data_IF_304587449697
#
_entry.id   IF_304587449697
#
_cell.length_a   1.000
_cell.length_b   1.000
_cell.length_c   1.000
_cell.angle_alpha   90.00
_cell.angle_beta   90.00
_cell.angle_gamma   90.00
#
_symmetry.space_group_name_H-M   'P 1'
#
loop_
_entity.id
_entity.type
_entity.pdbx_description
1 polymer ?
#
# COMPACT_ATOMS: atom_id res chain seq x y z
N UNK A 1 -12.22 9.47 23.79
CA UNK A 1 -10.94 9.18 25.15
C UNK A 1 -9.97 8.19 24.37
N UNK A 2 -8.76 8.58 23.71
CA UNK A 2 -8.25 8.44 23.41
C UNK A 2 -6.81 7.15 24.45
N UNK A 3 -7.08 6.33 25.02
CA UNK A 3 -6.13 6.01 26.40
C UNK A 3 -4.91 5.87 25.54
N UNK A 4 -3.92 6.82 26.11
CA UNK A 4 -2.52 6.67 25.85
C UNK A 4 -1.49 5.41 26.18
N UNK A 5 -1.56 4.34 25.13
CA UNK A 5 -1.06 3.34 25.73
C UNK A 5 0.74 3.30 25.36
N UNK A 6 1.36 3.05 26.92
CA UNK A 6 2.75 2.57 27.21
C UNK A 6 3.83 2.74 26.39
N UNK A 7 4.67 3.30 26.91
CA UNK A 7 5.91 3.19 26.37
C UNK A 7 6.29 2.04 25.02
N UNK A 8 6.08 2.04 23.97
CA UNK A 8 6.13 1.31 22.87
C UNK A 8 8.17 1.03 22.93
N UNK A 9 8.62 -0.05 22.62
CA UNK A 9 10.41 -0.61 22.44
C UNK A 9 10.33 0.18 21.07
N UNK A 10 10.30 1.24 20.76
CA UNK A 10 10.96 1.99 19.73
C UNK A 10 12.48 1.65 19.88
N UNK A 11 12.63 0.86 18.58
CA UNK A 11 14.86 1.36 18.18
C UNK A 11 14.71 1.36 17.38
N UNK A 12 16.11 2.57 17.45
CA UNK A 12 17.06 2.94 16.07
C UNK A 12 17.75 2.10 15.27
N UNK A 13 17.68 1.58 14.27
CA UNK A 13 18.77 0.98 13.79
C UNK A 13 20.11 2.36 13.21
N UNK A 14 21.75 1.22 12.85
CA UNK A 14 22.17 2.43 12.75
C UNK A 14 22.02 3.29 10.99
N UNK A 15 21.05 3.05 10.34
CA UNK A 15 20.34 4.02 9.63
C UNK A 15 19.59 5.00 9.94
N UNK A 16 18.93 4.87 11.13
CA UNK A 16 17.87 5.90 11.58
C UNK A 16 16.48 4.99 11.57
N UNK A 17 16.27 3.77 11.03
CA UNK A 17 15.00 2.80 10.63
C UNK A 17 14.19 2.52 12.37
N UNK A 18 12.94 3.17 12.42
CA UNK A 18 11.97 3.21 13.60
C UNK A 18 11.49 1.93 13.29
N UNK A 19 11.89 1.00 14.13
CA UNK A 19 11.23 -0.44 14.31
C UNK A 19 10.23 -0.06 15.68
N UNK A 20 8.67 -1.11 15.62
CA UNK A 20 7.99 -0.83 16.48
C UNK A 20 7.32 -2.32 16.70
N UNK A 21 7.49 -3.18 17.18
CA UNK A 21 7.08 -4.22 17.75
C UNK A 21 6.41 -4.65 19.26
N UNK A 22 4.93 -5.46 19.21
CA UNK A 22 4.83 -6.72 19.93
C UNK A 22 4.61 -8.05 19.39
N UNK A 23 5.37 -8.82 19.56
CA UNK A 23 5.77 -10.69 19.00
C UNK A 23 6.39 -10.61 17.32
N UNK A 24 5.97 -11.27 16.55
CA UNK A 24 6.88 -11.67 15.37
C UNK A 24 6.77 -10.53 13.99
N UNK A 25 5.78 -9.64 14.43
CA UNK A 25 6.04 -8.25 13.33
C UNK A 25 6.28 -7.77 14.09
N UNK A 26 7.30 -7.08 12.80
CA UNK A 26 8.64 -5.95 12.81
C UNK A 26 7.86 -5.02 11.82
N UNK A 27 7.43 -4.07 12.18
CA UNK A 27 7.08 -2.57 11.81
C UNK A 27 8.43 -1.63 11.44
N UNK A 28 8.90 -1.26 10.37
CA UNK A 28 9.65 -0.49 10.17
C UNK A 28 9.52 0.72 8.91
N UNK A 29 10.13 1.66 9.70
CA UNK A 29 9.55 3.34 8.96
C UNK A 29 11.20 3.20 8.49
N UNK A 30 10.88 4.08 6.90
CA UNK A 30 12.20 4.33 6.22
C UNK A 30 11.84 5.11 5.07
N UNK A 31 12.63 6.08 4.85
CA UNK A 31 12.93 6.99 3.59
C UNK A 31 13.46 5.63 2.57
N UNK A 32 12.90 5.32 1.64
CA UNK A 32 13.09 4.93 0.50
C UNK A 32 12.06 4.91 -0.70
N UNK A 33 12.80 4.36 -2.01
CA UNK A 33 12.68 4.30 -3.35
C UNK A 33 11.60 3.37 -3.10
N UNK A 34 10.22 3.12 -3.09
CA UNK A 34 9.74 2.07 -2.94
C UNK A 34 9.47 0.42 -4.27
N UNK A 35 10.11 1.86 -5.47
CA UNK A 35 10.45 0.34 -6.38
C UNK A 35 11.32 -0.19 -6.90
N UNK A 36 12.57 0.24 -5.49
CA UNK A 36 14.03 -0.68 -5.64
C UNK A 36 13.43 -1.79 -4.34
N UNK A 37 12.84 -1.46 -3.63
CA UNK A 37 12.55 -2.58 -2.26
C UNK A 37 12.89 -4.02 -3.10
N UNK A 38 13.67 -5.28 -2.40
CA UNK A 38 13.49 -6.08 -2.55
C UNK A 38 12.52 -7.05 -1.58
N UNK A 39 11.31 -6.99 -1.52
CA UNK A 39 10.22 -7.46 -0.68
C UNK A 39 9.83 -7.88 -1.10
N UNK A 40 8.31 -9.02 -0.85
CA UNK A 40 7.63 -10.16 -1.53
C UNK A 40 6.71 -9.04 -2.31
N UNK A 41 6.21 -7.75 -1.30
CA UNK A 41 5.19 -7.11 -1.89
C UNK A 41 5.64 -5.96 -1.51
N UNK A 42 5.06 -4.91 -3.24
CA UNK A 42 4.40 -3.63 -2.28
C UNK A 42 3.23 -3.13 -3.06
N UNK A 43 2.80 -2.28 -2.14
CA UNK A 43 1.73 -1.59 -2.12
C UNK A 43 1.46 0.05 -2.99
N UNK A 44 0.79 -0.51 -3.86
CA UNK A 44 0.23 0.95 -4.81
C UNK A 44 -0.56 1.49 -4.38
N UNK A 45 -0.45 2.72 -4.08
CA UNK A 45 -1.80 3.85 -4.00
C UNK A 45 -2.02 4.25 -5.30
N UNK A 46 -3.41 3.73 -5.31
CA UNK A 46 -4.56 2.98 -6.42
C UNK A 46 -5.43 4.23 -6.30
N UNK A 47 -6.10 4.44 -7.85
CA UNK A 47 -7.63 4.68 -7.87
C UNK A 47 -8.30 4.23 -8.17
N UNK A 48 -9.58 3.81 -8.13
CA UNK A 48 -10.66 3.18 -8.67
C UNK A 48 -10.87 2.44 -10.13
N UNK A 49 -9.91 3.05 -10.88
CA UNK A 49 -9.66 2.66 -12.31
C UNK A 49 -8.17 1.93 -12.73
N UNK A 50 -7.36 1.50 -11.18
CA UNK A 50 -6.03 1.34 -11.33
C UNK A 50 -5.36 1.80 -12.21
N UNK A 51 -5.69 2.93 -12.98
CA UNK A 51 -4.85 3.74 -14.15
C UNK A 51 -3.60 4.59 -13.46
N UNK A 52 -2.65 4.82 -13.90
CA UNK A 52 -1.19 5.36 -13.27
C UNK A 52 -0.96 6.77 -13.63
N UNK A 53 -1.91 7.26 -12.63
CA UNK A 53 -1.94 9.11 -13.26
C UNK A 53 -1.36 9.66 -12.70
N UNK A 54 -0.13 9.67 -11.40
CA UNK A 54 0.71 10.26 -11.27
C UNK A 54 1.44 9.29 -9.55
N UNK A 55 2.03 10.72 -9.44
CA UNK A 55 2.38 9.65 -7.71
C UNK A 55 3.56 8.91 -8.13
N UNK A 56 3.05 7.87 -6.61
CA UNK A 56 3.60 6.54 -6.44
C UNK A 56 3.27 5.78 -7.08
N UNK A 57 2.27 5.64 -7.66
CA UNK A 57 1.48 4.84 -8.72
C UNK A 57 2.16 4.59 -10.64
N UNK A 58 2.71 6.18 -10.75
CA UNK A 58 3.61 6.33 -11.77
C UNK A 58 4.81 5.91 -11.90
N UNK A 59 5.37 6.09 -10.72
CA UNK A 59 6.80 5.64 -10.90
C UNK A 59 6.88 4.07 -10.45
N UNK A 60 5.81 3.35 -9.97
CA UNK A 60 5.77 1.50 -9.57
C UNK A 60 5.33 1.42 -11.37
N UNK A 61 4.62 1.68 -11.87
CA UNK A 61 3.96 1.31 -13.62
C UNK A 61 5.24 1.32 -14.55
N UNK A 62 6.35 2.84 -14.23
CA UNK A 62 7.51 2.86 -15.05
C UNK A 62 8.34 1.71 -14.44
N UNK A 63 8.67 1.57 -13.40
CA UNK A 63 9.60 0.37 -13.43
C UNK A 63 9.04 -1.10 -13.87
N UNK A 64 8.00 -0.96 -13.39
CA UNK A 64 7.29 -2.71 -13.33
C UNK A 64 6.70 -3.37 -15.00
N UNK A 65 7.03 -1.81 -16.11
CA UNK A 65 6.64 -2.10 -17.38
C UNK A 65 4.79 -2.62 -17.36
N UNK A 66 5.26 -2.29 -18.66
CA UNK A 66 3.97 -2.55 -19.68
C UNK A 66 2.78 -3.55 -19.32
N UNK A 67 3.56 -4.83 -18.45
CA UNK A 67 2.52 -6.35 -17.75
C UNK A 67 1.88 -6.12 -16.97
N UNK A 68 1.98 -4.92 -16.05
CA UNK A 68 1.75 -4.24 -15.06
C UNK A 68 0.48 -3.57 -15.18
N UNK A 69 0.86 -2.64 -16.20
CA UNK A 69 -0.82 -1.87 -17.02
C UNK A 69 -1.48 -2.81 -17.38
N UNK A 70 -1.21 -3.61 -18.38
CA UNK A 70 -2.05 -4.84 -18.97
C UNK A 70 -3.04 -5.60 -17.85
N UNK A 71 -2.65 -6.14 -16.81
CA UNK A 71 -3.02 -6.46 -15.76
C UNK A 71 -3.69 -5.91 -14.93
N UNK A 72 -3.93 -4.73 -14.98
CA UNK A 72 -4.69 -3.64 -14.34
C UNK A 72 -5.87 -3.27 -15.81
N UNK A 73 -5.71 -3.45 -16.75
CA UNK A 73 -6.82 -2.55 -17.57
C UNK A 73 -7.68 -4.34 -18.09
N UNK A 74 -6.66 -6.07 -18.23
CA UNK A 74 -7.84 -6.75 -17.96
C UNK A 74 -8.56 -6.96 -16.90
N UNK A 75 -8.11 -6.86 -15.50
CA UNK A 75 -9.22 -6.52 -14.52
C UNK A 75 -10.20 -5.61 -14.33
N UNK A 76 -10.05 -4.68 -14.91
CA UNK A 76 -10.85 -3.38 -14.96
C UNK A 76 -12.03 -3.69 -15.81
N UNK A 77 -11.44 -4.25 -17.37
CA UNK A 77 -12.64 -4.49 -18.21
C UNK A 77 -12.95 -5.80 -17.68
N UNK A 78 -12.90 -6.68 -17.10
CA UNK A 78 -13.46 -7.94 -16.51
C UNK A 78 -14.48 -7.59 -15.63
N UNK A 79 -13.94 -7.18 -14.22
CA UNK A 79 -15.02 -6.85 -12.78
C UNK A 79 -15.64 -5.45 -12.60
N UNK A 80 -14.76 -4.61 -13.59
CA UNK A 80 -15.48 -3.32 -13.93
C UNK A 80 -14.40 -2.25 -12.31
N UNK A 81 -14.82 -1.29 -12.02
CA UNK A 81 -14.03 -0.54 -10.52
C UNK A 81 -13.90 -0.77 -9.79
N UNK A 82 -13.13 -0.78 -9.09
CA UNK A 82 -13.11 -0.71 -7.71
C UNK A 82 -14.04 0.36 -6.66
N UNK A 83 -13.59 0.09 -5.57
CA UNK A 83 -14.48 1.02 -4.78
C UNK A 83 -13.34 1.52 -3.34
N UNK A 84 -13.23 2.00 -2.87
CA UNK A 84 -12.55 2.33 -1.65
C UNK A 84 -12.75 1.55 -0.76
N UNK A 85 -11.20 0.83 -0.26
CA UNK A 85 -10.81 0.14 0.63
C UNK A 85 -10.76 -1.23 -0.20
N UNK A 86 -10.88 -1.39 -1.42
CA UNK A 86 -10.66 -2.48 -2.19
C UNK A 86 -9.53 -2.47 -2.39
N UNK A 87 -8.89 -3.91 -3.21
CA UNK A 87 -7.56 -3.82 -2.94
C UNK A 87 -7.34 -5.22 -4.30
N UNK A 88 -6.38 -5.18 -5.32
CA UNK A 88 -6.24 -6.20 -6.27
C UNK A 88 -4.61 -6.47 -6.16
N UNK A 89 -4.47 -7.37 -6.72
CA UNK A 89 -2.79 -7.85 -6.78
C UNK A 89 -2.77 -8.28 -7.95
N UNK A 90 -1.58 -7.96 -8.41
CA UNK A 90 -1.17 -8.26 -10.01
C UNK A 90 0.60 -8.64 -10.03
N UNK A 91 0.72 -9.54 -10.82
CA UNK A 91 2.29 -9.62 -10.71
C UNK A 91 3.67 -7.88 -10.76
N UNK A 92 4.09 -8.18 -10.23
CA UNK A 92 5.34 -7.43 -10.00
C UNK A 92 5.99 -6.84 -11.32
N UNK A 93 5.93 -7.40 -12.20
CA UNK A 93 6.38 -7.15 -14.03
C UNK A 93 8.07 -7.09 -13.48
N UNK A 94 9.00 -5.89 -13.96
CA UNK A 94 10.21 -5.57 -13.64
C UNK A 94 10.49 -5.72 -12.18
N UNK A 95 9.45 -5.09 -11.32
CA UNK A 95 9.93 -4.66 -10.16
C UNK A 95 10.88 -6.13 -9.43
N UNK A 96 11.58 -5.66 -8.39
CA UNK A 96 12.57 -6.71 -7.44
C UNK A 96 11.41 -7.32 -6.59
N UNK A 97 9.76 -7.00 -6.13
CA UNK A 97 9.01 -7.56 -5.61
C UNK A 97 8.46 -8.07 -6.46
N UNK A 98 7.81 -9.71 -6.12
CA UNK A 98 6.88 -10.13 -6.97
C UNK A 98 5.24 -10.14 -7.17
N UNK A 99 5.13 -9.04 -6.04
CA UNK A 99 3.81 -8.58 -6.51
C UNK A 99 3.61 -7.48 -6.26
N UNK A 100 2.67 -6.80 -6.80
CA UNK A 100 1.87 -5.52 -6.63
C UNK A 100 0.57 -5.28 -6.14
N UNK A 101 0.57 -4.95 -4.93
CA UNK A 101 -0.70 -5.01 -4.66
C UNK A 101 -1.85 -3.70 -4.73
N UNK A 102 -2.72 -3.37 -5.29
CA UNK A 102 -3.40 -1.84 -5.58
C UNK A 102 -4.31 -1.28 -4.77
N UNK A 103 -3.94 -0.50 -3.95
CA UNK A 103 -5.02 -0.72 -2.85
C UNK A 103 -5.67 0.92 -3.38
N UNK A 104 -6.86 0.81 -2.73
CA UNK A 104 -7.61 1.74 -3.06
C UNK A 104 -7.93 2.66 -1.55
N UNK A 105 -7.07 3.75 -1.33
CA UNK A 105 -7.42 4.41 -0.50
C UNK A 105 -8.35 5.47 -0.56
N UNK A 106 -9.13 6.09 0.49
CA UNK A 106 -9.84 7.56 0.26
C UNK A 106 -9.78 8.92 0.12
N UNK A 107 -9.74 9.59 -0.73
CA UNK A 107 -9.63 10.98 -1.20
C UNK A 107 -9.69 11.90 -0.24
N UNK A 108 -9.39 12.70 0.53
CA UNK A 108 -9.54 13.39 1.63
C UNK A 108 -10.66 14.27 1.69
N UNK A 109 -10.20 14.98 0.02
CA UNK A 109 -11.71 16.44 -0.17
C UNK A 109 -12.87 15.58 -0.64
N UNK A 110 -13.07 14.63 -0.54
CA UNK A 110 -14.45 13.94 -1.24
C UNK A 110 -15.41 13.46 -0.11
N UNK A 111 -14.75 13.63 1.46
CA UNK A 111 -15.55 13.19 2.44
C UNK A 111 -15.51 14.16 3.34
N UNK A 112 -17.45 14.78 3.23
CA UNK A 112 -17.74 15.50 4.47
C UNK A 112 -16.98 15.57 5.80
N UNK A 113 -17.52 14.20 6.65
CA UNK A 113 -16.73 13.68 7.59
C UNK A 113 -15.69 13.08 7.63
N UNK A 114 -14.34 13.69 7.94
CA UNK A 114 -13.21 13.35 8.18
C UNK A 114 -13.07 12.19 8.65
N UNK A 115 -13.89 11.84 9.67
CA UNK A 115 -13.77 10.65 10.47
C UNK A 115 -14.18 9.10 9.65
N UNK A 116 -15.25 9.98 8.55
CA UNK A 116 -15.21 8.80 8.05
C UNK A 116 -14.24 7.91 6.72
N UNK A 117 -13.69 9.43 5.99
CA UNK A 117 -12.02 9.29 5.62
C UNK A 117 -11.16 8.76 6.94
N UNK A 118 -10.79 8.70 7.49
CA UNK A 118 -9.90 8.03 8.46
C UNK A 118 -10.55 6.49 9.03
N UNK A 119 -11.45 6.45 8.89
CA UNK A 119 -11.98 4.72 8.93
C UNK A 119 -12.08 3.90 7.98
N UNK A 120 -11.47 4.61 6.74
CA UNK A 120 -11.89 3.96 5.56
C UNK A 120 -10.08 3.81 5.34
N UNK A 121 -9.50 5.03 5.85
CA UNK A 121 -7.76 4.53 5.12
C UNK A 121 -7.41 3.59 6.02
N UNK A 122 -7.88 3.24 7.66
CA UNK A 122 -8.03 2.61 8.46
C UNK A 122 -8.01 1.11 7.92
N UNK A 123 -9.14 0.67 7.31
CA UNK A 123 -9.63 -0.35 6.87
C UNK A 123 -8.81 -0.72 5.40
N UNK A 124 -8.49 0.13 4.64
CA UNK A 124 -7.29 0.02 3.31
C UNK A 124 -6.09 -0.79 3.94
N UNK A 125 -5.69 -0.50 4.79
CA UNK A 125 -3.99 -0.63 5.40
C UNK A 125 -4.78 -1.73 5.95
N UNK A 126 -5.26 -2.08 6.34
CA UNK A 126 -6.00 -3.60 7.78
C UNK A 126 -6.05 -4.23 6.60
N UNK A 127 -6.81 -4.13 5.23
CA UNK A 127 -7.23 -5.15 4.02
C UNK A 127 -5.82 -5.29 3.52
N UNK A 128 -4.74 -4.30 3.37
CA UNK A 128 -3.56 -5.16 2.74
C UNK A 128 -2.37 -6.05 3.88
N UNK A 129 -2.78 -5.81 4.77
CA UNK A 129 -2.31 -6.45 5.98
C UNK A 129 -2.82 -7.78 5.99
N UNK A 130 -3.94 -8.05 5.23
CA UNK A 130 -4.46 -9.06 5.62
C UNK A 130 -4.34 -9.88 4.12
N UNK A 131 -4.57 -9.25 2.98
CA UNK A 131 -4.37 -9.83 1.79
C UNK A 131 -3.09 -10.11 1.62
N UNK A 132 -2.05 -9.49 2.35
CA UNK A 132 -0.44 -10.17 2.38
C UNK A 132 -0.37 -11.38 3.34
N UNK A 133 -1.25 -11.31 4.56
CA UNK A 133 -1.26 -12.52 5.13
C UNK A 133 -1.96 -14.19 4.45
N UNK A 134 -3.39 -13.59 3.65
CA UNK A 134 -3.87 -14.86 2.75
C UNK A 134 -2.82 -15.44 1.59
N UNK A 135 -1.98 -14.45 1.19
CA UNK A 135 -0.67 -14.83 0.28
C UNK A 135 0.60 -15.43 0.94
N UNK A 136 0.37 -15.92 1.82
CA UNK A 136 2.25 -16.13 2.74
C UNK A 136 3.04 -15.25 2.45
N UNK A 137 3.03 -13.65 2.60
CA UNK A 137 3.89 -13.00 2.51
C UNK A 137 4.52 -11.89 3.59
N UNK A 138 6.21 -12.62 3.34
CA UNK A 138 6.95 -12.44 4.87
C UNK A 138 6.82 -10.67 4.67
N UNK A 139 7.35 -10.59 3.73
CA UNK A 139 7.84 -8.64 3.55
C UNK A 139 6.62 -8.24 2.64
N UNK A 140 5.75 -6.97 3.32
CA UNK A 140 5.04 -5.73 2.81
C UNK A 140 5.85 -4.42 3.16
N UNK A 141 5.89 -3.86 1.55
CA UNK A 141 5.97 -2.68 2.46
C UNK A 141 5.06 -1.50 1.56
N UNK A 142 4.62 -0.80 2.45
CA UNK A 142 3.39 0.58 2.00
C UNK A 142 3.90 1.73 2.11
N UNK A 143 3.45 2.34 1.01
CA UNK A 143 3.82 3.76 1.28
C UNK A 143 2.74 4.74 2.02
N UNK A 144 2.61 6.22 2.21
CA UNK A 144 1.64 6.42 2.73
C UNK A 144 0.87 6.93 1.75
N UNK A 145 -0.27 5.94 1.88
CA UNK A 145 -1.68 5.79 1.42
C UNK A 145 -2.57 6.97 1.52
N UNK A 146 -3.08 7.72 0.44
CA UNK A 146 -4.08 8.58 0.37
C UNK A 146 -3.40 10.13 1.29
N UNK A 147 -1.89 10.58 0.90
CA UNK A 147 -0.84 11.51 1.90
C UNK A 147 -0.70 12.79 0.51
N UNK A 148 -1.13 11.85 -0.86
CA UNK A 148 -0.77 12.94 -1.97
C UNK A 148 -1.94 12.39 -2.51
N UNK A 149 -1.85 13.44 -3.91
CA UNK A 149 -3.51 12.98 -4.67
C UNK A 149 -3.94 11.72 -5.34
N UNK A 150 -4.86 11.38 -5.02
CA UNK A 150 -5.43 10.04 -5.48
C UNK A 150 -6.23 10.17 -6.98
#
# INVERSE_FOLDING_TARGET
MYKESRSRNIKKDQKGNIFVGKSDLKVRISKANITKLNVDMIVNAANIKLSPIGGVALAISKEAGHELVKDCEEFIKKNGSLRVTDVFVSKGGRLKAKYVMHAVGPNWDYYEDKRNCLKDLRQTVLRCLIEASLRNMRTVALPSISAGRC
#
